data_IF_500747978843
#
_entry.id   IF_500747978843
#
_cell.length_a   1.000
_cell.length_b   1.000
_cell.length_c   1.000
_cell.angle_alpha   90.00
_cell.angle_beta   90.00
_cell.angle_gamma   90.00
#
_symmetry.space_group_name_H-M   'P 1'
#
loop_
_entity.id
_entity.type
_entity.pdbx_description
1 polymer ?
#
# COMPACT_ATOMS: atom_id res chain seq x y z
N UNK A 1 0.25 6.28 -9.55
CA UNK A 1 0.39 7.75 -9.57
C UNK A 1 0.56 7.96 -10.50
N UNK A 2 -0.35 9.11 -11.11
CA UNK A 2 -0.42 9.79 -12.06
C UNK A 2 -0.04 11.23 -11.64
N UNK A 3 0.59 11.74 -12.88
CA UNK A 3 1.27 13.40 -12.55
C UNK A 3 0.60 13.86 -13.96
N UNK A 4 -0.39 14.73 -13.84
CA UNK A 4 -0.59 15.59 -14.96
C UNK A 4 -0.10 17.05 -14.86
N UNK A 5 0.44 17.66 -15.80
CA UNK A 5 1.16 18.83 -16.32
C UNK A 5 0.14 20.17 -17.33
N UNK A 6 -0.66 21.08 -16.46
CA UNK A 6 -1.11 21.80 -17.01
C UNK A 6 -0.69 23.36 -16.92
N UNK A 7 0.02 23.71 -17.97
CA UNK A 7 0.78 24.75 -17.34
C UNK A 7 1.72 24.80 -16.78
N UNK A 8 1.61 25.69 -15.40
CA UNK A 8 2.00 26.09 -14.04
C UNK A 8 1.96 25.17 -13.04
N UNK A 9 0.83 24.79 -13.00
CA UNK A 9 0.08 23.64 -12.43
C UNK A 9 -0.14 22.06 -12.47
N UNK A 10 1.01 21.52 -11.44
CA UNK A 10 1.41 20.22 -11.28
C UNK A 10 -0.06 19.44 -10.41
N UNK A 11 -0.86 18.57 -10.75
CA UNK A 11 -1.57 17.47 -9.90
C UNK A 11 -1.09 15.97 -10.05
N UNK A 12 -1.20 15.82 -9.05
CA UNK A 12 -0.45 14.47 -8.13
C UNK A 12 -1.81 13.66 -8.28
N UNK A 13 -1.89 12.25 -8.66
CA UNK A 13 -2.83 11.85 -8.08
C UNK A 13 -2.81 10.10 -7.94
N UNK A 14 -2.76 9.98 -6.28
CA UNK A 14 -2.26 9.01 -5.47
C UNK A 14 -3.61 7.94 -5.53
N UNK A 15 -3.52 7.11 -6.37
CA UNK A 15 -4.25 5.75 -6.24
C UNK A 15 -3.76 4.52 -5.31
N UNK A 16 -4.51 4.41 -4.51
CA UNK A 16 -4.12 2.79 -3.72
C UNK A 16 -4.57 1.81 -3.99
N UNK A 17 -3.24 1.05 -3.90
CA UNK A 17 -3.40 -0.79 -4.52
C UNK A 17 -3.35 -1.66 -3.66
N UNK A 18 -4.55 -2.35 -3.77
CA UNK A 18 -4.55 -3.44 -3.02
C UNK A 18 -3.76 -4.62 -3.52
N UNK A 19 -2.60 -5.51 -2.76
CA UNK A 19 -1.90 -6.60 -3.01
C UNK A 19 -3.13 -7.50 -2.87
N UNK A 20 -3.11 -8.32 -3.78
CA UNK A 20 -4.31 -9.76 -4.10
C UNK A 20 -3.72 -10.54 -2.85
N UNK A 21 -4.15 -11.14 -2.22
CA UNK A 21 -4.01 -11.77 -0.83
C UNK A 21 -3.33 -13.04 -1.31
N UNK A 22 -2.09 -13.36 -1.02
CA UNK A 22 -1.42 -15.14 -1.46
C UNK A 22 -2.39 -16.08 -0.98
N UNK A 23 -2.87 -16.90 -2.02
CA UNK A 23 -3.28 -17.86 -1.63
C UNK A 23 -2.63 -18.99 -1.24
N UNK A 24 -2.63 -19.55 0.40
CA UNK A 24 -1.91 -20.61 0.87
C UNK A 24 -2.63 -21.27 0.64
N UNK A 25 -1.67 -22.87 0.21
CA UNK A 25 -2.25 -24.04 0.00
C UNK A 25 -1.95 -25.07 1.22
N UNK A 26 -1.65 -24.62 1.93
CA UNK A 26 -1.21 -25.31 3.46
C UNK A 26 -2.58 -26.17 3.66
N UNK A 27 -2.63 -27.31 4.10
CA UNK A 27 -3.60 -28.14 4.81
C UNK A 27 -3.54 -28.34 6.31
N UNK A 28 -2.53 -27.55 6.95
CA UNK A 28 -2.36 -27.13 8.40
C UNK A 28 -3.48 -26.69 9.24
N UNK A 29 -3.97 -27.05 10.54
CA UNK A 29 -5.20 -26.08 11.13
C UNK A 29 -4.54 -24.69 11.09
N UNK A 30 -5.40 -24.06 10.94
CA UNK A 30 -4.82 -22.41 11.30
C UNK A 30 -6.67 -21.59 12.01
N UNK A 31 -6.11 -20.35 12.07
CA UNK A 31 -6.92 -19.25 12.91
C UNK A 31 -7.46 -18.54 11.80
N UNK A 32 -8.16 -17.88 11.69
CA UNK A 32 -8.22 -16.02 11.24
C UNK A 32 -8.00 -15.52 12.54
N UNK A 33 -6.98 -14.37 12.14
CA UNK A 33 -7.03 -13.39 12.63
C UNK A 33 -7.04 -11.72 12.29
N UNK A 34 -7.53 -10.77 13.29
CA UNK A 34 -7.51 -9.55 12.79
C UNK A 34 -5.57 -9.15 12.24
N UNK A 35 -6.40 -8.24 11.17
CA UNK A 35 -4.66 -7.68 11.10
C UNK A 35 -4.30 -6.11 11.23
N UNK A 36 -5.50 -5.78 11.90
CA UNK A 36 -5.47 -4.03 12.56
C UNK A 36 -7.35 -4.21 13.34
N UNK A 37 -7.11 -3.45 14.07
CA UNK A 37 -8.32 -2.62 15.23
C UNK A 37 -9.32 -2.29 14.46
N UNK A 38 -10.59 -2.75 14.68
CA UNK A 38 -11.60 -2.16 13.90
C UNK A 38 -12.93 -2.68 14.43
N UNK A 39 -14.12 -2.14 13.80
CA UNK A 39 -15.16 -2.79 13.92
C UNK A 39 -15.67 -3.35 13.09
N UNK A 40 -16.20 -4.75 13.13
CA UNK A 40 -17.13 -5.90 12.21
C UNK A 40 -18.20 -5.53 11.75
N UNK A 41 -18.01 -5.57 10.31
CA UNK A 41 -19.30 -4.94 9.45
C UNK A 41 -19.78 -6.17 9.34
N UNK A 42 -19.06 -6.99 8.82
CA UNK A 42 -19.65 -8.50 8.11
C UNK A 42 -19.05 -9.59 8.18
N UNK A 43 -19.17 -10.71 8.79
CA UNK A 43 -18.63 -12.10 8.66
C UNK A 43 -19.21 -13.42 8.05
N UNK A 44 -18.39 -13.80 7.11
CA UNK A 44 -18.33 -15.06 6.39
C UNK A 44 -17.97 -16.41 6.51
N UNK A 45 -18.11 -16.95 7.46
CA UNK A 45 -17.12 -18.09 7.86
C UNK A 45 -17.70 -19.22 7.12
N UNK A 46 -17.26 -20.06 6.57
CA UNK A 46 -16.71 -21.17 5.59
C UNK A 46 -16.55 -22.48 6.54
N UNK A 47 -15.45 -22.29 6.98
CA UNK A 47 -14.93 -23.01 8.03
C UNK A 47 -14.44 -22.28 9.30
N UNK A 48 -14.89 -23.71 10.33
CA UNK A 48 -14.47 -23.36 11.34
C UNK A 48 -15.48 -22.11 12.07
N UNK A 49 -15.12 -22.27 14.06
CA UNK A 49 -15.97 -21.62 14.35
C UNK A 49 -15.85 -20.18 14.76
N UNK A 50 -16.61 -18.98 14.52
CA UNK A 50 -16.49 -17.52 14.58
C UNK A 50 -16.87 -17.04 15.79
N UNK A 51 -15.40 -16.61 16.34
CA UNK A 51 -15.85 -16.34 17.56
C UNK A 51 -16.51 -14.66 18.29
N UNK A 52 -16.59 -14.28 16.95
CA UNK A 52 -16.92 -12.93 16.97
C UNK A 52 -18.32 -12.47 16.32
N UNK A 53 -19.30 -11.23 16.41
CA UNK A 53 -20.13 -11.12 15.91
C UNK A 53 -20.08 -9.79 15.21
N UNK A 54 -21.36 -9.29 14.27
CA UNK A 54 -21.19 -8.10 13.82
C UNK A 54 -21.46 -6.93 14.48
N UNK A 55 -20.59 -6.15 15.23
CA UNK A 55 -20.54 -4.59 15.61
C UNK A 55 -19.95 -5.29 16.50
N UNK A 56 -19.15 -6.20 16.79
CA UNK A 56 -17.75 -5.95 17.67
C UNK A 56 -16.36 -5.71 17.33
N UNK A 57 -16.19 -4.60 18.40
CA UNK A 57 -15.14 -4.39 18.09
C UNK A 57 -13.52 -5.22 18.35
N UNK A 58 -12.77 -5.17 17.49
CA UNK A 58 -11.79 -5.60 17.58
C UNK A 58 -10.27 -5.36 17.45
N UNK A 59 -9.34 -6.12 18.48
CA UNK A 59 -8.15 -5.63 18.02
C UNK A 59 -6.73 -6.20 17.09
N UNK A 60 -5.68 -5.45 16.78
CA UNK A 60 -4.82 -6.50 16.29
C UNK A 60 -4.42 -7.63 16.97
N UNK A 61 -4.14 -8.83 15.85
CA UNK A 61 -3.65 -10.41 16.16
C UNK A 61 -5.12 -10.81 16.92
N UNK A 62 -6.43 -10.19 16.96
CA UNK A 62 -7.65 -11.22 18.00
C UNK A 62 -8.03 -12.40 17.32
N UNK A 63 -8.56 -13.08 17.15
CA UNK A 63 -8.70 -14.31 16.72
C UNK A 63 -10.24 -13.90 16.30
N UNK A 64 -10.76 -13.86 14.98
CA UNK A 64 -11.98 -13.71 14.35
C UNK A 64 -12.60 -14.77 14.37
N UNK A 65 -12.06 -16.06 13.61
CA UNK A 65 -12.60 -17.61 13.57
C UNK A 65 -11.27 -18.69 14.11
N UNK A 66 -11.65 -19.56 14.82
CA UNK A 66 -11.27 -20.75 15.60
C UNK A 66 -10.86 -21.80 14.36
N UNK A 67 -10.40 -22.44 14.40
CA UNK A 67 -9.97 -23.42 13.69
C UNK A 67 -9.80 -24.92 14.62
N UNK A 68 -10.16 -24.93 15.96
CA UNK A 68 -10.46 -25.59 16.77
C UNK A 68 -12.33 -25.42 17.02
N UNK A 69 -12.91 -26.91 16.63
CA UNK A 69 -14.03 -27.00 16.83
C UNK A 69 -14.37 -27.83 17.59
N UNK A 70 -15.56 -27.78 18.93
CA UNK A 70 -15.75 -28.36 19.47
C UNK A 70 -16.80 -29.40 19.41
N UNK A 71 -17.19 -31.05 19.62
CA UNK A 71 -18.45 -31.30 19.28
C UNK A 71 -19.33 -31.56 20.63
N UNK A 72 -20.20 -31.36 20.03
CA UNK A 72 -21.29 -31.81 21.52
C UNK A 72 -21.09 -32.73 22.43
N UNK A 73 -20.09 -33.71 22.05
CA UNK A 73 -19.55 -35.03 22.55
C UNK A 73 -17.85 -35.07 23.52
N UNK A 74 -17.71 -33.37 23.30
CA UNK A 74 -16.60 -32.91 24.21
C UNK A 74 -15.14 -33.27 22.98
N UNK A 75 -15.58 -34.05 21.80
CA UNK A 75 -14.34 -34.28 20.75
C UNK A 75 -13.88 -32.87 20.22
N UNK A 76 -12.56 -32.99 19.87
CA UNK A 76 -11.91 -31.56 19.83
C UNK A 76 -11.34 -31.89 18.08
N UNK A 77 -11.71 -30.93 17.49
CA UNK A 77 -11.38 -31.27 15.98
C UNK A 77 -10.73 -30.18 15.37
N UNK A 78 -9.09 -30.43 15.11
CA UNK A 78 -8.46 -29.49 14.44
C UNK A 78 -8.91 -29.31 12.85
N UNK A 79 -9.11 -27.84 12.80
CA UNK A 79 -9.50 -27.53 11.38
C UNK A 79 -8.75 -26.28 10.81
N UNK A 80 -9.14 -26.17 9.67
CA UNK A 80 -7.83 -24.72 8.81
C UNK A 80 -9.38 -23.60 8.69
N UNK A 81 -9.32 -22.83 9.79
CA UNK A 81 -10.18 -21.66 9.68
C UNK A 81 -10.38 -21.05 8.13
N UNK A 82 -11.46 -20.93 7.34
CA UNK A 82 -11.80 -19.87 6.30
C UNK A 82 -12.93 -19.36 6.41
N UNK A 83 -12.79 -18.03 6.16
CA UNK A 83 -13.63 -16.54 6.36
C UNK A 83 -13.52 -15.80 5.65
N UNK A 84 -13.98 -15.07 5.51
CA UNK A 84 -14.51 -13.28 4.97
C UNK A 84 -14.77 -13.04 6.26
N UNK A 85 -14.18 -11.97 6.44
CA UNK A 85 -14.25 -11.06 7.85
C UNK A 85 -14.40 -9.58 7.22
N UNK A 86 -15.30 -8.66 7.12
CA UNK A 86 -15.18 -7.15 6.87
C UNK A 86 -15.19 -6.38 8.00
N UNK A 87 -14.30 -5.48 8.16
CA UNK A 87 -14.44 -4.37 9.63
C UNK A 87 -13.85 -3.26 8.95
N UNK A 88 -15.01 -2.31 9.72
CA UNK A 88 -14.18 -0.69 9.24
C UNK A 88 -13.10 -0.27 10.50
N UNK A 89 -11.75 0.03 9.69
CA UNK A 89 -10.96 0.48 10.20
C UNK A 89 -10.48 1.95 10.29
N UNK A 90 -10.14 2.79 11.14
CA UNK A 90 -9.29 3.61 11.13
C UNK A 90 -7.75 3.68 10.87
N UNK A 91 -6.89 4.29 9.49
CA UNK A 91 -5.66 4.31 9.21
C UNK A 91 -5.18 5.57 9.35
N UNK A 92 -4.44 6.63 9.83
CA UNK A 92 -3.26 7.09 9.36
C UNK A 92 -2.25 6.73 8.36
N UNK A 93 -1.93 7.15 7.17
CA UNK A 93 -0.76 7.07 6.12
C UNK A 93 -0.29 8.16 6.14
N UNK A 94 1.01 8.56 6.39
CA UNK A 94 2.19 9.69 6.65
C UNK A 94 2.59 9.20 5.02
N UNK A 95 2.21 10.01 3.94
CA UNK A 95 3.02 9.82 2.80
C UNK A 95 3.95 11.15 2.47
N UNK A 96 5.37 10.75 2.45
CA UNK A 96 6.24 12.20 2.30
C UNK A 96 6.91 11.62 0.86
N UNK A 97 6.31 12.84 0.38
CA UNK A 97 7.03 13.27 -1.26
C UNK A 97 8.23 13.49 -1.31
N UNK A 98 9.31 13.33 -2.25
CA UNK A 98 10.62 13.76 -2.27
C UNK A 98 10.76 14.75 -2.94
N UNK A 99 10.79 16.32 -2.43
CA UNK A 99 10.69 17.78 -3.11
C UNK A 99 11.97 17.68 -3.42
N UNK A 100 11.90 17.26 -4.89
CA UNK A 100 13.11 17.55 -6.33
C UNK A 100 12.71 18.55 -7.29
N UNK A 101 12.65 19.15 -6.96
CA UNK A 101 11.89 20.24 -7.92
C UNK A 101 13.08 20.81 -9.05
N UNK A 102 13.31 20.13 -10.09
CA UNK A 102 14.45 21.06 -10.77
C UNK A 102 13.63 21.91 -11.68
N UNK A 103 13.94 23.36 -11.91
CA UNK A 103 13.34 24.19 -12.54
C UNK A 103 14.73 24.48 -13.70
N UNK A 104 13.96 24.01 -14.64
CA UNK A 104 14.82 24.55 -16.39
C UNK A 104 13.95 26.05 -16.81
N UNK A 105 14.44 26.89 -16.12
CA UNK A 105 14.48 28.02 -17.05
C UNK A 105 14.90 28.22 -18.06
N UNK A 106 13.99 28.41 -19.45
CA UNK A 106 14.95 29.11 -20.19
C UNK A 106 14.83 30.62 -20.75
N UNK A 107 15.82 30.96 -19.95
CA UNK A 107 16.56 32.68 -20.41
C UNK A 107 16.66 32.55 -21.81
N UNK A 108 16.03 33.89 -22.03
CA UNK A 108 15.84 33.88 -23.52
C UNK A 108 16.65 34.65 -24.22
N UNK A 109 18.52 34.75 -22.47
CA UNK A 109 19.53 35.73 -23.38
C UNK A 109 20.46 34.55 -22.68
N UNK A 110 20.00 33.55 -23.03
CA UNK A 110 21.47 31.97 -22.83
C UNK A 110 22.05 32.25 -24.06
N UNK A 111 23.08 33.11 -24.47
CA UNK A 111 24.01 32.34 -25.25
C UNK A 111 25.20 31.94 -25.16
N UNK A 112 24.90 30.65 -24.70
CA UNK A 112 25.84 28.84 -25.05
C UNK A 112 27.09 29.28 -26.02
N UNK A 113 27.92 30.37 -25.33
CA UNK A 113 29.45 30.66 -25.99
C UNK A 113 30.57 28.93 -26.06
N UNK A 114 30.67 28.26 -26.59
CA UNK A 114 31.68 27.44 -27.39
C UNK A 114 32.88 27.96 -27.14
N UNK A 115 33.49 28.18 -26.03
CA UNK A 115 35.16 28.52 -26.37
C UNK A 115 36.04 27.58 -26.06
N UNK A 116 36.53 27.79 -26.86
CA UNK A 116 37.93 26.62 -27.06
C UNK A 116 39.14 27.35 -26.05
N UNK A 117 39.69 27.18 -25.08
CA UNK A 117 41.01 27.20 -24.54
C UNK A 117 42.45 26.67 -24.70
N UNK A 118 42.95 27.17 -25.29
CA UNK A 118 44.26 26.48 -25.32
C UNK A 118 45.39 27.39 -24.93
N UNK A 119 46.12 26.75 -24.32
CA UNK A 119 47.02 27.95 -23.27
C UNK A 119 46.89 29.10 -22.46
N UNK A 120 47.39 30.30 -23.06
CA UNK A 120 46.98 31.71 -23.00
C UNK A 120 46.12 32.21 -24.21
N UNK A 121 45.23 31.50 -24.83
CA UNK A 121 44.28 32.07 -25.87
C UNK A 121 43.31 31.27 -25.72
N UNK A 122 42.28 32.24 -25.77
CA UNK A 122 40.90 31.67 -25.98
C UNK A 122 39.95 32.19 -27.22
N UNK A 123 39.63 31.29 -28.00
CA UNK A 123 38.89 31.13 -29.21
C UNK A 123 37.50 30.96 -29.26
N UNK A 124 36.75 31.70 -29.70
CA UNK A 124 34.93 31.68 -29.64
C UNK A 124 35.10 30.34 -30.55
N UNK A 125 34.50 29.19 -30.90
CA UNK A 125 34.02 28.49 -31.64
C UNK A 125 33.00 28.72 -32.00
N UNK A 126 32.56 29.43 -33.00
CA UNK A 126 31.21 29.48 -33.47
C UNK A 126 31.05 28.93 -34.71
N UNK A 127 30.49 27.45 -34.94
CA UNK A 127 30.83 26.66 -36.58
C UNK A 127 29.52 27.34 -36.67
N UNK A 128 29.87 28.01 -37.89
CA UNK A 128 29.20 27.87 -38.84
C UNK A 128 28.28 26.98 -39.60
#
# INVERSE_FOLDING_TARGET
MSINITGSLVTVEVKETYKKPKLDTSKNPCNVKAVKDGVITRIQAYNGRPVVTKGSGVVNGQILVSGLDETKQGDMRYLRANAKVYADITEQQTLSIPKKVTYSYADENYVDRKNFRFLWLDFPCNLA
#
